data_IF_051317336347
#
_entry.id   IF_051317336347
#
_cell.length_a   1.000
_cell.length_b   1.000
_cell.length_c   1.000
_cell.angle_alpha   90.00
_cell.angle_beta   90.00
_cell.angle_gamma   90.00
#
_symmetry.space_group_name_H-M   'P 1'
#
loop_
_entity.id
_entity.type
_entity.pdbx_description
1 polymer ?
#
# COMPACT_ATOMS: atom_id res chain seq x y z
N UNK A 1 -47.02 1.80 9.31
CA UNK A 1 -46.09 1.93 8.07
C UNK A 1 -45.59 0.66 8.01
N UNK A 2 -45.29 -0.25 7.21
CA UNK A 2 -44.21 -1.43 7.21
C UNK A 2 -43.40 -1.09 6.74
N UNK A 3 -42.30 -1.37 7.81
CA UNK A 3 -40.77 -1.10 7.67
C UNK A 3 -40.56 -2.40 6.07
N UNK A 4 -39.65 -1.48 5.40
CA UNK A 4 -39.52 -2.59 4.36
C UNK A 4 -38.11 -3.15 5.47
N UNK A 5 -38.31 -4.49 5.43
CA UNK A 5 -36.83 -4.91 5.99
C UNK A 5 -36.25 -5.43 4.55
N UNK A 6 -35.04 -4.68 4.12
CA UNK A 6 -34.63 -4.79 3.09
C UNK A 6 -33.13 -6.12 3.90
N UNK A 7 -34.06 -7.38 3.95
CA UNK A 7 -33.23 -8.34 3.63
C UNK A 7 -32.17 -8.54 2.38
N UNK A 8 -31.10 -8.38 2.75
CA UNK A 8 -30.21 -8.64 1.34
C UNK A 8 -30.01 -9.92 1.03
N UNK A 9 -31.06 -10.43 1.36
CA UNK A 9 -31.73 -12.07 0.59
C UNK A 9 -32.05 -11.51 -1.00
N UNK A 10 -30.97 -11.17 -1.88
CA UNK A 10 -30.88 -11.80 -2.67
C UNK A 10 -31.35 -13.23 -2.97
N UNK A 11 -32.14 -13.65 -3.37
CA UNK A 11 -33.22 -14.84 -3.10
C UNK A 11 -31.95 -16.25 -4.24
N UNK A 12 -31.01 -16.30 -3.74
CA UNK A 12 -29.60 -17.04 -4.19
C UNK A 12 -30.40 -17.63 -5.37
N UNK A 13 -29.56 -17.79 -6.29
CA UNK A 13 -30.16 -18.82 -7.34
C UNK A 13 -29.33 -19.71 -7.43
N UNK A 14 -29.26 -20.51 -6.51
CA UNK A 14 -28.59 -21.52 -5.81
C UNK A 14 -29.79 -22.60 -6.03
N UNK A 15 -29.09 -24.15 -6.90
CA UNK A 15 -29.62 -25.17 -6.69
C UNK A 15 -30.93 -25.62 -6.03
N UNK A 16 -31.85 -25.74 -6.31
CA UNK A 16 -33.00 -26.47 -5.30
C UNK A 16 -32.31 -27.57 -3.91
N UNK A 17 -31.62 -28.57 -4.65
CA UNK A 17 -30.79 -29.34 -3.82
C UNK A 17 -30.10 -29.14 -2.54
N UNK A 18 -29.80 -27.83 -2.59
CA UNK A 18 -28.79 -26.84 -1.81
C UNK A 18 -29.72 -25.94 -0.99
N UNK A 19 -31.03 -25.69 -1.44
CA UNK A 19 -31.74 -24.75 -0.79
C UNK A 19 -32.12 -25.43 0.93
N UNK A 20 -32.38 -26.42 1.29
CA UNK A 20 -32.79 -26.74 1.94
C UNK A 20 -31.36 -26.92 3.12
N UNK A 21 -30.32 -26.80 3.00
CA UNK A 21 -29.44 -27.48 4.01
C UNK A 21 -28.86 -26.31 4.71
N UNK A 22 -27.83 -26.69 6.40
CA UNK A 22 -27.45 -25.58 7.51
C UNK A 22 -25.88 -25.40 6.72
N UNK A 23 -25.89 -25.43 6.05
CA UNK A 23 -24.40 -25.11 5.25
C UNK A 23 -23.68 -24.06 4.47
N UNK A 24 -24.85 -22.90 4.26
CA UNK A 24 -24.40 -21.83 3.54
C UNK A 24 -24.19 -21.03 4.67
N UNK A 25 -22.82 -20.12 3.80
CA UNK A 25 -22.30 -19.51 4.50
C UNK A 25 -21.97 -18.14 3.12
N UNK A 26 -22.80 -16.75 3.86
CA UNK A 26 -22.96 -15.97 2.81
C UNK A 26 -22.30 -14.46 3.57
N UNK A 27 -21.28 -13.95 2.72
CA UNK A 27 -20.40 -12.77 3.22
C UNK A 27 -20.63 -11.77 2.46
N UNK A 28 -21.39 -11.04 3.16
CA UNK A 28 -21.27 -9.35 2.57
C UNK A 28 -20.08 -8.99 2.79
N UNK A 29 -19.72 -8.24 1.29
CA UNK A 29 -17.88 -7.23 1.58
C UNK A 29 -18.24 -6.09 1.00
N UNK A 30 -17.98 -5.14 1.23
CA UNK A 30 -18.34 -3.59 1.33
C UNK A 30 -16.96 -2.95 1.26
N UNK A 31 -16.61 -2.43 0.25
CA UNK A 31 -15.00 -2.13 0.13
C UNK A 31 -15.28 -0.52 -0.49
N UNK A 32 -15.01 0.66 0.69
CA UNK A 32 -15.53 2.12 0.35
C UNK A 32 -14.60 2.60 -0.13
N UNK A 33 -14.95 3.54 -1.54
CA UNK A 33 -13.52 4.69 -2.05
C UNK A 33 -13.26 5.49 -1.36
N UNK A 34 -12.15 6.45 -2.02
CA UNK A 34 -12.07 8.13 -1.09
C UNK A 34 -13.32 8.85 -1.85
N UNK A 35 -14.14 8.48 -3.01
CA UNK A 35 -15.30 9.62 -3.34
C UNK A 35 -16.49 9.01 -2.77
N UNK A 36 -16.68 8.16 -2.04
CA UNK A 36 -17.65 7.86 -1.27
C UNK A 36 -18.68 6.56 -2.22
N UNK A 37 -18.20 6.46 -3.42
CA UNK A 37 -18.71 5.20 -4.05
C UNK A 37 -18.22 3.68 -2.87
N UNK A 38 -18.63 2.31 -3.60
CA UNK A 38 -18.98 1.23 -2.46
C UNK A 38 -18.62 0.17 -3.78
N UNK A 39 -17.44 -0.69 -3.57
CA UNK A 39 -18.22 -2.38 -4.16
C UNK A 39 -18.52 -3.06 -3.31
N UNK A 40 -19.86 -3.70 -3.89
CA UNK A 40 -20.21 -4.69 -3.41
C UNK A 40 -19.78 -6.06 -3.89
N UNK A 41 -19.57 -7.01 -3.34
CA UNK A 41 -19.32 -8.39 -2.88
C UNK A 41 -19.80 -9.22 -2.23
N UNK A 42 -20.93 -10.01 -2.72
CA UNK A 42 -21.85 -10.73 -1.87
C UNK A 42 -21.47 -12.79 -2.29
N UNK A 43 -20.99 -13.11 -1.44
CA UNK A 43 -20.39 -14.28 -1.91
C UNK A 43 -21.42 -15.27 -0.73
N UNK A 44 -21.36 -16.14 -1.99
CA UNK A 44 -22.26 -17.41 -0.71
C UNK A 44 -21.59 -18.61 -1.48
N UNK A 45 -20.99 -19.78 -0.36
CA UNK A 45 -20.26 -20.59 -0.62
C UNK A 45 -21.50 -21.69 0.35
N UNK A 46 -20.99 -22.68 -0.62
CA UNK A 46 -21.96 -24.25 0.01
C UNK A 46 -20.51 -25.56 0.28
N UNK A 47 -20.62 -26.38 0.92
CA UNK A 47 -19.63 -26.89 0.79
C UNK A 47 -19.75 -28.53 0.23
N UNK A 48 -19.13 -28.99 -0.43
CA UNK A 48 -19.38 -30.24 -1.79
C UNK A 48 -18.67 -31.35 -0.92
N UNK A 49 -19.65 -32.06 0.11
CA UNK A 49 -19.02 -33.43 0.61
C UNK A 49 -18.61 -34.21 -0.39
N UNK A 50 -19.82 -34.55 -1.81
CA UNK A 50 -19.69 -35.78 -2.34
C UNK A 50 -19.15 -35.29 -4.04
N UNK A 51 -18.56 -36.03 -4.40
CA UNK A 51 -18.30 -35.57 -6.25
C UNK A 51 -19.60 -35.91 -6.44
N UNK A 52 -20.78 -36.10 -6.60
CA UNK A 52 -22.50 -35.85 -6.73
C UNK A 52 -22.91 -34.40 -6.54
N UNK A 53 -22.45 -34.16 -5.07
CA UNK A 53 -22.82 -32.28 -5.27
C UNK A 53 -22.13 -31.76 -5.69
N UNK A 54 -20.36 -32.12 -6.00
CA UNK A 54 -19.78 -31.44 -6.71
C UNK A 54 -20.23 -31.11 -8.79
N UNK A 55 -20.62 -32.35 -9.11
CA UNK A 55 -21.15 -32.73 -10.52
C UNK A 55 -22.58 -31.64 -10.72
N UNK A 56 -23.43 -32.01 -9.95
CA UNK A 56 -24.42 -30.84 -9.58
C UNK A 56 -24.86 -29.27 -9.65
N UNK A 57 -23.82 -29.39 -8.47
CA UNK A 57 -23.45 -27.39 -8.42
C UNK A 57 -22.64 -27.23 -9.66
N UNK A 58 -21.52 -27.71 -10.67
CA UNK A 58 -21.06 -27.43 -11.72
C UNK A 58 -22.51 -27.76 -12.93
N UNK A 59 -22.51 -28.57 -13.11
CA UNK A 59 -24.41 -28.61 -13.98
C UNK A 59 -24.97 -27.32 -13.83
N UNK A 60 -25.51 -27.01 -12.69
CA UNK A 60 -26.19 -26.10 -12.61
C UNK A 60 -25.76 -24.42 -12.67
N UNK A 61 -24.36 -24.92 -12.42
CA UNK A 61 -23.60 -23.17 -12.76
C UNK A 61 -23.13 -23.06 -14.12
N UNK A 62 -23.13 -23.80 -15.10
CA UNK A 62 -23.13 -24.06 -16.73
C UNK A 62 -24.73 -23.40 -17.40
N UNK A 63 -25.81 -23.75 -16.48
CA UNK A 63 -27.07 -23.31 -16.84
C UNK A 63 -27.11 -22.41 -16.39
N UNK A 64 -26.97 -21.39 -15.19
CA UNK A 64 -27.15 -19.67 -15.05
C UNK A 64 -25.25 -18.95 -16.01
N UNK A 65 -24.54 -19.90 -16.11
CA UNK A 65 -23.72 -18.92 -16.81
C UNK A 65 -24.28 -18.29 -18.06
N UNK A 66 -25.17 -19.33 -18.71
CA UNK A 66 -25.68 -19.07 -20.21
C UNK A 66 -27.13 -18.32 -20.25
N UNK A 67 -27.67 -18.09 -19.23
CA UNK A 67 -28.95 -17.51 -18.54
C UNK A 67 -28.81 -15.69 -18.55
N UNK A 68 -28.69 -15.31 -19.47
CA UNK A 68 -28.52 -13.42 -19.63
C UNK A 68 -29.59 -13.27 -18.40
N UNK A 69 -31.03 -13.74 -17.94
CA UNK A 69 -32.27 -13.50 -17.23
C UNK A 69 -31.60 -13.47 -15.44
N UNK A 70 -30.52 -14.45 -15.31
CA UNK A 70 -29.76 -13.95 -13.87
C UNK A 70 -29.21 -12.60 -13.47
N UNK A 71 -28.69 -12.57 -14.66
CA UNK A 71 -28.09 -11.09 -14.54
C UNK A 71 -29.12 -9.40 -14.27
N UNK A 72 -29.87 -9.40 -15.42
CA UNK A 72 -31.21 -9.13 -14.95
C UNK A 72 -32.05 -8.96 -14.01
N UNK A 73 -31.94 -10.02 -13.70
CA UNK A 73 -32.70 -10.22 -12.24
C UNK A 73 -32.17 -9.56 -11.01
N UNK A 74 -30.81 -9.94 -10.79
CA UNK A 74 -30.19 -9.52 -10.01
C UNK A 74 -29.59 -7.86 -9.77
N UNK A 75 -29.21 -7.46 -11.00
CA UNK A 75 -29.19 -5.96 -11.49
C UNK A 75 -30.49 -4.96 -10.99
N UNK A 76 -31.79 -5.70 -11.73
CA UNK A 76 -32.97 -5.00 -11.02
C UNK A 76 -33.40 -5.40 -9.58
N UNK A 77 -32.97 -6.02 -8.64
CA UNK A 77 -33.28 -6.07 -7.42
C UNK A 77 -32.35 -5.46 -6.90
N UNK A 78 -30.92 -5.05 -7.49
CA UNK A 78 -30.18 -4.13 -6.49
C UNK A 78 -30.90 -2.66 -7.21
N UNK A 79 -30.81 -2.14 -8.29
CA UNK A 79 -31.23 -0.96 -8.27
C UNK A 79 -32.88 -0.64 -7.62
N UNK A 80 -33.62 -1.66 -7.02
CA UNK A 80 -34.55 -1.27 -6.14
C UNK A 80 -34.28 -0.84 -5.11
N UNK A 81 -33.11 -1.86 -4.66
CA UNK A 81 -32.65 -0.95 -2.78
C UNK A 81 -31.66 0.05 -3.15
N UNK A 82 -31.30 0.47 -3.99
CA UNK A 82 -30.50 1.98 -4.58
C UNK A 82 -31.83 2.86 -4.58
N UNK A 83 -32.61 2.77 -5.41
CA UNK A 83 -33.84 3.96 -5.58
C UNK A 83 -34.62 4.36 -4.24
N UNK A 84 -34.64 3.12 -3.12
CA UNK A 84 -35.23 2.94 -2.10
C UNK A 84 -34.20 4.08 -1.11
N UNK A 85 -32.85 3.86 -1.05
CA UNK A 85 -31.69 4.58 -0.26
C UNK A 85 -31.31 6.05 -0.96
N UNK A 86 -31.94 5.74 -2.36
CA UNK A 86 -31.55 7.67 -2.93
C UNK A 86 -33.20 8.20 -2.48
N UNK A 87 -34.03 7.82 -2.33
CA UNK A 87 -35.72 8.51 -1.65
C UNK A 87 -35.29 8.74 -0.94
N UNK A 88 -34.55 7.97 0.32
CA UNK A 88 -34.96 8.39 1.86
C UNK A 88 -33.65 9.13 1.94
N UNK A 89 -32.41 9.58 1.08
CA UNK A 89 -31.20 10.48 1.73
C UNK A 89 -31.20 11.85 0.48
N UNK A 90 -31.95 11.99 -0.65
CA UNK A 90 -31.93 12.81 -1.38
C UNK A 90 -30.30 12.93 -2.31
N UNK A 91 -29.82 12.10 -2.17
CA UNK A 91 -28.46 11.77 -2.85
C UNK A 91 -28.77 10.83 -3.88
N UNK A 92 -28.33 11.60 -5.03
CA UNK A 92 -28.11 10.71 -6.86
C UNK A 92 -27.31 9.50 -6.54
N UNK A 93 -28.02 8.57 -6.51
CA UNK A 93 -27.40 6.88 -6.42
C UNK A 93 -27.23 6.18 -7.79
N UNK A 94 -26.43 5.39 -8.18
CA UNK A 94 -26.35 4.74 -9.20
C UNK A 94 -25.82 2.74 -8.90
N UNK A 95 -26.30 1.84 -9.65
CA UNK A 95 -25.46 0.77 -9.50
C UNK A 95 -25.02 0.63 -11.14
N UNK A 96 -23.51 0.33 -11.33
CA UNK A 96 -22.76 -0.51 -12.72
C UNK A 96 -22.08 -1.42 -12.00
N UNK A 97 -21.66 -1.75 -13.19
CA UNK A 97 -20.60 -2.88 -13.34
C UNK A 97 -21.03 -3.93 -12.51
N UNK A 98 -22.47 -4.58 -13.11
CA UNK A 98 -22.19 -5.80 -12.48
C UNK A 98 -21.78 -7.23 -12.84
N UNK A 99 -21.74 -7.80 -12.06
CA UNK A 99 -21.11 -9.34 -12.45
C UNK A 99 -21.65 -10.28 -12.19
N UNK A 100 -21.55 -11.11 -12.23
CA UNK A 100 -22.26 -12.93 -11.42
C UNK A 100 -20.74 -13.78 -12.00
N UNK A 101 -20.01 -14.24 -10.72
CA UNK A 101 -19.03 -15.49 -10.85
C UNK A 101 -19.10 -16.25 -10.15
N UNK A 102 -18.46 -17.87 -11.03
CA UNK A 102 -19.37 -19.08 -10.27
C UNK A 102 -17.94 -20.01 -10.17
N UNK A 103 -18.03 -20.93 -8.95
CA UNK A 103 -16.26 -21.31 -9.42
C UNK A 103 -16.26 -22.31 -7.62
N UNK A 104 -15.53 -23.62 -8.01
CA UNK A 104 -15.26 -23.80 -7.10
C UNK A 104 -13.84 -24.18 -6.34
N UNK A 105 -13.79 -23.68 -5.13
CA UNK A 105 -12.95 -24.00 -4.04
C UNK A 105 -12.28 -25.33 -3.44
N UNK A 106 -11.04 -25.45 -3.77
CA UNK A 106 -10.69 -26.71 -3.51
C UNK A 106 -9.72 -26.40 -2.00
N UNK A 107 -9.98 -26.25 -0.60
CA UNK A 107 -9.13 -26.43 0.27
C UNK A 107 -8.71 -27.74 1.04
N UNK A 108 -7.72 -27.24 1.61
CA UNK A 108 -6.72 -28.53 1.92
C UNK A 108 -7.73 -29.92 2.43
N UNK A 109 -9.10 -29.79 3.39
CA UNK A 109 -9.49 -30.87 3.53
C UNK A 109 -10.92 -30.76 3.12
N UNK A 110 -11.47 -29.52 2.74
CA UNK A 110 -12.77 -29.24 2.34
C UNK A 110 -13.32 -28.95 1.12
N UNK A 111 -14.26 -29.19 0.05
CA UNK A 111 -14.20 -28.22 -1.36
C UNK A 111 -15.70 -27.05 -1.47
N UNK A 112 -15.53 -25.99 -1.42
CA UNK A 112 -16.77 -25.08 -1.68
C UNK A 112 -17.25 -24.92 -3.36
N UNK A 113 -18.63 -25.00 -3.32
CA UNK A 113 -18.96 -24.05 -5.06
C UNK A 113 -19.01 -23.05 -4.24
N UNK A 114 -18.96 -21.93 -4.92
CA UNK A 114 -18.96 -20.25 -4.72
C UNK A 114 -19.24 -19.84 -5.89
N UNK A 115 -20.47 -19.01 -5.15
CA UNK A 115 -21.08 -18.01 -6.04
C UNK A 115 -20.85 -16.31 -5.81
N UNK A 116 -20.23 -15.68 -6.67
CA UNK A 116 -20.42 -14.42 -6.41
C UNK A 116 -20.71 -13.35 -6.96
N UNK A 117 -21.86 -12.65 -6.40
CA UNK A 117 -22.52 -11.22 -7.34
C UNK A 117 -21.46 -10.05 -6.58
N UNK A 118 -21.18 -9.22 -7.56
CA UNK A 118 -20.39 -7.87 -7.55
C UNK A 118 -21.31 -7.07 -8.48
N UNK A 119 -21.12 -5.51 -7.54
CA UNK A 119 -21.28 -4.26 -8.39
C UNK A 119 -21.15 -3.36 -7.63
N UNK A 120 -20.79 -1.94 -8.38
CA UNK A 120 -20.18 -0.83 -7.66
C UNK A 120 -21.54 0.04 -7.35
N UNK A 121 -21.84 0.38 -6.30
CA UNK A 121 -22.91 1.50 -6.13
C UNK A 121 -22.31 2.74 -5.69
N UNK A 122 -22.23 4.04 -6.62
CA UNK A 122 -22.13 5.24 -7.01
C UNK A 122 -22.58 6.40 -5.82
N UNK A 123 -22.43 6.88 -5.10
CA UNK A 123 -22.97 7.65 -3.95
C UNK A 123 -23.19 7.01 -3.18
N UNK A 124 -22.71 5.86 -2.37
CA UNK A 124 -23.00 4.76 -1.65
C UNK A 124 -22.59 5.55 0.04
N UNK A 125 -22.05 6.57 -0.04
CA UNK A 125 -21.55 7.81 1.20
C UNK A 125 -21.19 8.53 1.10
N UNK A 126 -21.91 9.94 1.48
CA UNK A 126 -21.43 11.37 1.71
C UNK A 126 -20.37 11.46 1.90
N UNK A 127 -19.54 12.21 1.14
CA UNK A 127 -18.24 12.88 1.37
C UNK A 127 -17.97 13.97 2.17
N UNK A 128 -17.65 14.53 3.58
CA UNK A 128 -17.82 15.61 3.94
C UNK A 128 -17.05 16.05 4.90
N UNK A 129 -15.84 17.23 4.46
CA UNK A 129 -14.86 17.34 5.33
C UNK A 129 -14.17 16.39 5.88
N UNK A 130 -13.43 15.81 4.37
CA UNK A 130 -12.62 14.64 4.62
C UNK A 130 -12.83 13.45 5.41
N UNK A 131 -14.16 13.47 5.60
CA UNK A 131 -14.59 12.15 6.21
C UNK A 131 -15.66 11.54 5.39
N UNK A 132 -15.87 10.32 5.80
CA UNK A 132 -17.16 9.35 4.82
C UNK A 132 -18.37 8.82 5.59
N UNK A 133 -19.39 8.87 5.34
CA UNK A 133 -20.20 8.58 6.76
C UNK A 133 -21.11 7.38 6.15
N UNK A 134 -20.39 6.08 6.33
CA UNK A 134 -21.53 4.96 6.20
C UNK A 134 -22.48 4.87 7.18
N UNK A 135 -23.73 4.57 6.76
CA UNK A 135 -25.22 4.25 7.40
C UNK A 135 -25.73 4.68 6.50
N UNK A 136 -26.62 5.96 6.25
CA UNK A 136 -27.63 6.35 5.23
C UNK A 136 -27.93 5.29 4.41
N UNK A 137 -27.29 5.15 3.63
CA UNK A 137 -27.69 3.47 2.68
C UNK A 137 -28.48 2.35 3.18
N UNK A 138 -28.26 2.19 4.71
CA UNK A 138 -28.95 1.12 5.16
C UNK A 138 -30.04 1.70 6.16
N UNK A 139 -30.71 3.14 5.65
CA UNK A 139 -32.05 3.38 6.14
C UNK A 139 -32.73 2.76 6.92
N UNK A 140 -32.60 1.48 5.80
CA UNK A 140 -34.29 0.75 6.32
C UNK A 140 -33.87 -0.88 7.25
N UNK A 141 -32.72 -0.68 7.78
CA UNK A 141 -31.88 -2.01 8.67
C UNK A 141 -31.12 -2.32 8.03
N UNK A 142 -30.66 -3.38 8.35
CA UNK A 142 -29.98 -5.16 8.00
C UNK A 142 -30.21 -5.89 8.64
N UNK A 143 -30.71 -7.27 8.50
CA UNK A 143 -30.76 -8.25 8.99
C UNK A 143 -29.92 -9.22 8.83
N UNK A 144 -28.78 -9.89 9.99
CA UNK A 144 -27.42 -10.34 9.36
C UNK A 144 -27.46 -12.06 9.91
N UNK A 145 -28.52 -13.16 9.17
CA UNK A 145 -28.41 -14.30 9.47
C UNK A 145 -27.15 -15.10 10.41
N UNK A 146 -27.61 -16.20 11.09
CA UNK A 146 -26.94 -17.02 11.66
C UNK A 146 -25.68 -17.57 10.75
N UNK A 147 -24.45 -17.77 11.30
CA UNK A 147 -23.23 -18.16 9.85
C UNK A 147 -22.57 -16.93 8.99
N UNK A 148 -23.64 -16.02 8.94
CA UNK A 148 -23.38 -15.17 7.95
C UNK A 148 -21.88 -14.12 8.20
N UNK A 149 -21.65 -13.04 7.21
CA UNK A 149 -20.75 -11.92 8.10
C UNK A 149 -20.98 -10.93 6.96
N UNK A 150 -20.86 -9.75 7.54
CA UNK A 150 -20.40 -8.37 6.75
C UNK A 150 -19.27 -8.11 7.27
N UNK A 151 -18.54 -7.71 6.18
CA UNK A 151 -17.22 -6.99 6.41
C UNK A 151 -17.13 -5.56 5.38
N UNK A 152 -16.19 -4.53 6.19
CA UNK A 152 -16.62 -3.41 5.64
C UNK A 152 -15.44 -2.64 5.78
N UNK A 153 -14.71 -2.89 4.43
CA UNK A 153 -12.98 -2.04 4.16
C UNK A 153 -13.38 -1.00 3.97
N UNK A 154 -12.53 0.01 4.48
CA UNK A 154 -12.20 1.52 4.14
C UNK A 154 -10.88 1.69 3.57
N UNK A 155 -11.02 2.61 2.33
CA UNK A 155 -9.40 3.03 1.87
C UNK A 155 -8.10 3.27 2.81
N UNK A 156 -7.10 3.64 2.15
CA UNK A 156 -5.85 3.59 2.97
C UNK A 156 -5.74 4.86 3.27
N UNK A 157 -5.15 5.33 4.01
CA UNK A 157 -4.99 6.93 4.49
C UNK A 157 -6.04 7.35 5.54
N UNK A 158 -6.94 6.32 5.81
CA UNK A 158 -8.44 6.73 6.69
C UNK A 158 -8.12 6.16 7.95
N UNK A 159 -8.73 6.87 9.17
CA UNK A 159 -8.85 6.34 10.47
C UNK A 159 -10.41 6.24 10.69
N UNK A 160 -10.62 5.27 11.77
CA UNK A 160 -12.34 5.13 12.23
C UNK A 160 -12.45 6.24 13.00
N UNK A 161 -13.46 7.06 13.21
CA UNK A 161 -13.58 8.23 13.96
C UNK A 161 -14.67 7.30 14.73
N UNK A 162 -15.76 7.06 14.48
CA UNK A 162 -16.76 6.22 15.07
C UNK A 162 -17.13 5.26 14.63
N UNK A 163 -18.07 4.07 15.36
CA UNK A 163 -18.69 3.06 14.77
C UNK A 163 -19.72 2.35 15.73
N UNK A 164 -20.87 2.19 15.04
CA UNK A 164 -21.94 1.77 15.73
C UNK A 164 -23.03 0.97 14.98
N UNK A 165 -23.67 -0.29 15.31
CA UNK A 165 -22.93 -0.99 16.83
C UNK A 165 -21.54 -1.55 16.19
N UNK A 166 -21.04 -2.12 17.54
CA UNK A 166 -18.93 -2.33 17.83
C UNK A 166 -19.05 -3.56 16.70
N UNK A 167 -17.97 -3.85 15.82
CA UNK A 167 -18.21 -4.61 15.61
C UNK A 167 -17.58 -5.97 16.08
N UNK A 168 -17.82 -7.15 16.00
CA UNK A 168 -16.89 -8.24 16.09
C UNK A 168 -15.51 -8.20 16.37
N UNK A 169 -14.60 -8.14 14.98
CA UNK A 169 -13.37 -7.84 14.66
C UNK A 169 -13.10 -6.20 14.26
N UNK A 170 -12.46 -5.62 14.65
CA UNK A 170 -12.01 -4.18 14.35
C UNK A 170 -9.93 -4.66 14.10
N UNK A 171 -9.93 -4.23 12.39
CA UNK A 171 -8.63 -4.37 12.04
C UNK A 171 -8.40 -2.69 11.75
N UNK A 172 -7.03 -2.61 11.32
CA UNK A 172 -6.55 -1.24 10.24
C UNK A 172 -7.38 -0.81 9.77
N UNK A 173 -8.03 -1.88 8.93
CA UNK A 173 -9.02 -1.02 7.47
C UNK A 173 -9.86 -1.87 7.34
N UNK A 174 -10.69 -2.71 8.15
CA UNK A 174 -11.33 -3.28 7.94
C UNK A 174 -12.49 -3.92 9.33
N UNK A 175 -13.78 -3.75 9.47
CA UNK A 175 -14.37 -4.26 9.98
C UNK A 175 -15.55 -5.45 9.87
N UNK A 176 -15.62 -5.92 10.90
CA UNK A 176 -16.47 -8.31 10.75
C UNK A 176 -17.78 -7.75 11.59
N UNK A 177 -18.94 -7.99 11.46
CA UNK A 177 -19.55 -8.64 12.07
C UNK A 177 -19.99 -9.88 11.58
N UNK A 178 -20.54 -10.42 12.83
CA UNK A 178 -20.76 -11.88 12.36
C UNK A 178 -22.69 -12.16 12.81
N UNK A 179 -23.19 -12.83 11.99
CA UNK A 179 -24.56 -13.13 12.56
C UNK A 179 -24.56 -14.09 13.64
N UNK A 180 -25.81 -14.23 14.62
CA UNK A 180 -27.18 -13.58 13.95
C UNK A 180 -27.10 -12.23 14.58
N UNK A 181 -27.79 -11.48 13.75
CA UNK A 181 -27.79 -9.87 14.03
C UNK A 181 -28.65 -8.97 13.28
N UNK A 182 -29.44 -8.23 13.72
CA UNK A 182 -30.36 -7.30 13.08
C UNK A 182 -29.60 -5.50 13.64
N UNK A 183 -29.22 -5.07 12.52
CA UNK A 183 -28.80 -3.83 12.29
C UNK A 183 -30.14 -2.77 12.49
N UNK A 184 -30.09 -2.02 13.37
CA UNK A 184 -31.03 -0.07 12.95
C UNK A 184 -31.31 0.01 11.96
N UNK A 185 -31.86 0.73 11.75
CA UNK A 185 -32.54 1.93 10.90
C UNK A 185 -31.04 2.79 10.52
N UNK A 186 -30.26 2.75 9.84
CA UNK A 186 -28.75 3.72 9.49
C UNK A 186 -27.52 2.54 9.84
N UNK A 187 -27.89 1.53 10.55
CA UNK A 187 -26.72 1.07 11.04
C UNK A 187 -26.63 0.08 9.92
N UNK A 188 -24.98 -0.38 10.01
CA UNK A 188 -24.10 0.14 11.35
C UNK A 188 -23.72 1.46 10.22
N UNK A 189 -23.30 2.04 11.17
CA UNK A 189 -22.92 3.82 11.21
C UNK A 189 -22.04 4.04 11.76
N UNK A 190 -20.32 4.37 10.32
CA UNK A 190 -19.33 4.49 10.64
C UNK A 190 -18.94 5.54 10.41
N UNK A 191 -18.23 6.41 10.92
CA UNK A 191 -17.56 7.54 10.12
C UNK A 191 -15.94 7.49 10.43
N UNK A 192 -15.63 7.44 9.00
CA UNK A 192 -14.21 7.66 8.79
C UNK A 192 -13.68 8.78 8.35
N UNK A 193 -12.50 9.19 8.52
CA UNK A 193 -12.11 10.36 8.36
C UNK A 193 -10.19 10.33 7.97
N UNK A 194 -10.01 10.98 7.02
CA UNK A 194 -8.97 11.14 6.34
C UNK A 194 -8.02 11.47 7.23
N UNK A 195 -6.53 11.04 7.81
CA UNK A 195 -5.60 11.02 8.65
C UNK A 195 -5.00 12.04 8.00
N UNK A 196 -4.74 13.37 8.87
CA UNK A 196 -4.04 14.34 8.53
C UNK A 196 -2.59 14.23 9.11
N UNK A 197 -1.91 13.87 7.71
CA UNK A 197 -0.48 14.02 8.18
C UNK A 197 0.19 15.45 7.80
N UNK A 198 0.02 16.14 9.76
CA UNK A 198 0.15 17.71 9.88
C UNK A 198 1.57 18.08 9.20
N UNK A 199 1.18 18.97 8.17
CA UNK A 199 2.42 19.91 7.07
C UNK A 199 3.90 20.07 8.00
N UNK A 200 3.49 20.08 9.45
CA UNK A 200 4.94 20.61 10.02
C UNK A 200 5.74 19.94 10.29
N UNK A 201 5.74 18.24 9.54
CA UNK A 201 6.99 17.80 8.95
C UNK A 201 7.47 17.92 7.79
N UNK A 202 7.26 18.96 7.11
CA UNK A 202 7.57 19.54 5.88
C UNK A 202 8.58 20.99 5.98
N UNK A 203 8.38 21.41 7.03
CA UNK A 203 8.95 22.33 7.50
C UNK A 203 10.22 21.91 8.19
N UNK A 204 10.25 20.86 9.04
CA UNK A 204 11.21 20.61 9.91
C UNK A 204 12.94 20.36 9.01
N UNK A 205 12.44 19.83 7.86
CA UNK A 205 12.99 19.48 7.53
C UNK A 205 14.31 20.99 6.95
N UNK A 206 13.71 21.63 5.90
CA UNK A 206 14.48 23.05 5.83
C UNK A 206 14.38 23.92 7.03
N UNK A 207 13.62 24.11 8.00
CA UNK A 207 14.06 24.99 9.65
C UNK A 207 15.17 24.63 10.09
N UNK A 208 15.56 22.77 10.15
CA UNK A 208 16.81 22.29 10.79
C UNK A 208 17.92 22.39 9.60
N UNK A 209 17.76 22.65 8.47
CA UNK A 209 19.19 23.11 7.51
C UNK A 209 19.26 24.58 7.58
N UNK A 210 18.36 25.26 7.75
CA UNK A 210 18.44 27.20 7.78
C UNK A 210 18.87 27.05 9.43
N UNK A 211 18.49 26.74 10.54
CA UNK A 211 19.06 26.95 11.68
C UNK A 211 20.65 26.31 11.69
N UNK A 212 20.83 24.92 11.05
CA UNK A 212 22.37 24.21 11.07
C UNK A 212 23.44 25.13 9.78
N UNK A 213 22.40 26.12 9.06
CA UNK A 213 23.55 26.97 8.19
C UNK A 213 24.01 28.25 9.11
N UNK A 214 22.40 28.11 9.67
CA UNK A 214 23.11 29.76 10.84
C UNK A 214 23.40 29.71 11.66
N UNK A 215 24.31 28.61 12.32
CA UNK A 215 24.83 27.98 13.55
C UNK A 215 26.17 27.98 12.89
N UNK A 216 26.40 27.69 11.53
CA UNK A 216 27.40 27.18 11.00
C UNK A 216 28.20 28.82 10.79
N UNK A 217 27.21 29.42 10.04
CA UNK A 217 27.22 30.91 9.83
C UNK A 217 27.62 31.84 10.59
N UNK A 218 27.28 31.74 12.05
CA UNK A 218 27.54 32.22 13.61
C UNK A 218 28.70 31.97 14.03
N UNK A 219 28.99 30.61 13.64
CA UNK A 219 30.27 30.09 13.80
C UNK A 219 31.77 30.86 13.24
N UNK A 220 31.29 30.72 12.02
CA UNK A 220 32.19 31.33 10.62
C UNK A 220 32.19 33.19 10.73
N UNK A 221 31.26 33.95 11.77
CA UNK A 221 31.27 34.94 11.84
C UNK A 221 32.19 35.98 13.00
N UNK A 222 32.13 34.89 14.21
CA UNK A 222 32.48 35.38 15.69
C UNK A 222 33.66 35.08 15.58
N UNK A 223 34.85 34.02 14.80
CA UNK A 223 36.59 33.76 15.14
C UNK A 223 37.02 35.39 14.63
N UNK A 224 38.11 36.03 15.43
CA UNK A 224 38.80 36.84 15.61
C UNK A 224 40.27 35.92 15.43
N UNK A 225 41.23 36.03 14.25
CA UNK A 225 41.90 34.92 14.30
C UNK A 225 43.18 34.96 14.96
N UNK A 226 43.42 33.71 15.24
CA UNK A 226 45.10 33.78 16.49
C UNK A 226 45.54 32.42 15.49
N UNK A 227 46.37 32.83 14.96
CA UNK A 227 47.75 31.59 14.37
C UNK A 227 48.31 30.85 15.64
N UNK A 228 48.43 29.45 15.49
CA UNK A 228 49.55 28.53 15.15
C UNK A 228 49.46 27.21 14.95
N UNK A 229 50.13 26.99 13.99
CA UNK A 229 50.83 25.78 13.27
C UNK A 229 49.99 24.96 12.62
N UNK A 230 50.69 23.92 11.74
CA UNK A 230 50.42 23.25 10.50
C UNK A 230 49.97 21.55 11.08
N UNK A 231 49.70 20.35 10.71
CA UNK A 231 50.11 19.25 10.28
C UNK A 231 49.38 19.33 8.48
N UNK A 232 50.16 19.36 7.97
CA UNK A 232 50.19 19.75 6.22
C UNK A 232 51.05 18.54 6.09
N UNK A 233 50.32 17.44 5.63
CA UNK A 233 51.20 16.28 5.03
C UNK A 233 52.40 16.65 4.09
N UNK A 234 53.43 16.14 3.84
CA UNK A 234 54.81 16.71 3.58
C UNK A 234 54.27 16.25 1.89
N UNK A 235 55.10 17.42 0.92
CA UNK A 235 54.74 16.70 -0.73
C UNK A 235 55.70 15.50 -1.22
N UNK A 236 56.69 14.84 -0.27
CA UNK A 236 57.04 13.83 -0.48
C UNK A 236 56.49 12.54 0.13
N UNK A 237 55.32 12.95 1.27
CA UNK A 237 54.66 11.39 1.76
C UNK A 237 53.43 11.40 0.56
N UNK A 238 53.11 12.28 0.38
CA UNK A 238 51.77 12.32 -1.22
C UNK A 238 52.32 11.38 -2.12
N UNK A 239 53.46 11.52 -2.68
CA UNK A 239 54.68 10.69 -3.54
C UNK A 239 54.19 9.00 -3.37
N UNK A 240 54.82 8.91 -2.08
CA UNK A 240 54.91 8.03 -1.32
C UNK A 240 53.31 7.06 -1.22
N UNK A 241 52.25 7.67 -0.89
CA UNK A 241 51.57 7.27 -0.54
C UNK A 241 50.69 7.11 -2.28
N UNK A 242 51.15 7.88 -3.24
CA UNK A 242 50.40 7.39 -4.53
C UNK A 242 51.29 6.30 -5.48
N UNK A 243 52.20 6.20 -5.14
CA UNK A 243 53.51 4.71 -5.25
C UNK A 243 52.58 3.55 -4.67
N UNK A 244 52.41 3.83 -3.24
CA UNK A 244 51.85 2.51 -2.67
C UNK A 244 50.22 1.86 -3.66
N UNK A 245 49.59 3.27 -3.84
CA UNK A 245 48.27 2.99 -4.20
C UNK A 245 48.57 2.19 -5.63
N UNK A 246 49.71 2.73 -6.27
CA UNK A 246 49.82 1.95 -7.71
C UNK A 246 50.86 0.10 -7.70
N UNK A 247 50.84 -0.36 -6.70
CA UNK A 247 51.43 -1.54 -6.52
C UNK A 247 53.09 -1.00 -6.43
N UNK A 248 53.33 -0.18 -6.05
CA UNK A 248 54.76 0.38 -5.45
C UNK A 248 55.61 0.69 -6.91
N UNK A 249 55.36 0.69 -8.17
CA UNK A 249 55.35 1.09 -9.19
C UNK A 249 55.20 2.07 -10.02
N UNK A 250 55.18 3.55 -10.15
CA UNK A 250 54.58 4.07 -11.28
C UNK A 250 56.11 4.71 -12.35
N UNK A 251 55.66 4.97 -13.46
CA UNK A 251 56.65 6.24 -13.62
C UNK A 251 56.55 7.62 -13.68
N UNK A 252 58.07 8.39 -13.35
CA UNK A 252 58.25 9.64 -13.35
C UNK A 252 56.86 10.68 -14.21
N UNK A 253 56.58 10.19 -14.95
CA UNK A 253 55.60 11.16 -15.95
C UNK A 253 54.02 10.95 -15.30
N UNK A 254 53.49 10.14 -14.40
CA UNK A 254 52.55 9.76 -14.11
C UNK A 254 52.47 10.20 -13.05
N UNK A 255 53.52 10.48 -11.90
CA UNK A 255 53.50 10.81 -10.91
C UNK A 255 53.41 12.50 -11.07
N UNK A 256 53.59 13.05 -11.77
CA UNK A 256 53.60 14.30 -12.41
C UNK A 256 52.16 15.24 -12.28
N UNK A 257 51.17 13.57 -13.47
CA UNK A 257 49.92 14.04 -13.56
C UNK A 257 49.33 13.57 -12.69
N UNK A 258 49.78 12.79 -11.93
CA UNK A 258 48.64 11.94 -10.42
C UNK A 258 49.02 13.02 -9.28
N UNK A 259 49.80 14.16 -9.24
CA UNK A 259 49.89 15.27 -8.16
C UNK A 259 49.84 16.56 -8.31
N UNK A 260 50.27 16.68 -9.80
CA UNK A 260 49.72 17.66 -10.43
C UNK A 260 51.33 18.83 -9.96
N UNK A 261 52.86 18.09 -9.47
CA UNK A 261 53.55 18.81 -9.46
C UNK A 261 54.53 19.17 -10.62
N UNK A 262 54.65 20.22 -10.83
CA UNK A 262 55.71 20.50 -11.79
C UNK A 262 56.51 19.63 -12.19
N UNK A 263 57.71 19.29 -13.35
CA UNK A 263 58.15 18.83 -13.42
C UNK A 263 59.69 19.02 -12.54
N UNK A 264 60.00 20.28 -12.33
CA UNK A 264 61.63 20.22 -11.48
C UNK A 264 60.74 19.74 -10.16
N UNK A 265 59.90 20.41 -9.63
CA UNK A 265 59.54 20.07 -7.87
C UNK A 265 59.47 18.21 -7.85
N UNK A 266 58.88 17.64 -8.82
CA UNK A 266 58.96 16.25 -8.91
C UNK A 266 60.63 15.54 -8.75
N UNK A 267 60.68 15.96 -9.66
CA UNK A 267 62.69 15.89 -10.40
C UNK A 267 63.46 15.54 -8.62
N UNK A 268 63.43 17.21 -8.01
CA UNK A 268 63.55 17.42 -6.63
C UNK A 268 63.21 16.73 -5.34
N UNK A 269 61.81 16.37 -5.48
CA UNK A 269 61.02 15.39 -4.09
C UNK A 269 62.01 13.80 -4.57
N UNK A 270 61.67 13.51 -5.93
CA UNK A 270 62.52 12.20 -6.33
C UNK A 270 63.79 12.01 -5.90
N UNK A 271 64.62 12.49 -6.20
CA UNK A 271 65.66 12.72 -6.00
C UNK A 271 66.07 12.96 -4.28
N UNK A 272 65.35 13.87 -3.02
CA UNK A 272 65.41 13.62 -1.61
C UNK A 272 64.74 12.09 -1.53
N UNK A 273 63.77 11.24 -1.80
CA UNK A 273 63.38 10.20 -1.86
C UNK A 273 64.54 9.10 -1.67
N UNK A 274 65.31 9.32 -3.10
CA UNK A 274 65.89 8.70 -3.33
C UNK A 274 67.44 8.39 -2.46
N UNK A 275 67.68 9.35 -2.29
CA UNK A 275 68.64 9.82 -0.96
C UNK A 275 68.44 9.33 0.14
N UNK A 276 67.19 9.71 0.72
CA UNK A 276 66.77 9.14 1.30
C UNK A 276 66.14 7.53 1.78
N UNK A 277 66.94 7.03 0.33
CA UNK A 277 66.61 5.29 0.37
C UNK A 277 65.27 4.50 -0.02
N UNK A 278 64.25 5.67 -0.12
CA UNK A 278 62.59 5.06 0.12
C UNK A 278 62.41 4.95 -1.17
N UNK A 279 63.07 5.33 -2.52
CA UNK A 279 62.91 4.88 -4.19
C UNK A 279 63.80 4.23 -4.56
N UNK A 280 63.78 4.09 -5.60
CA UNK A 280 64.63 3.36 -6.75
C UNK A 280 64.38 3.86 -7.93
N UNK A 281 65.04 4.46 -8.96
CA UNK A 281 65.26 5.09 -10.11
C UNK A 281 65.57 4.25 -10.97
N UNK A 282 64.70 3.51 -11.62
CA UNK A 282 65.04 2.53 -12.94
C UNK A 282 65.31 3.07 -14.34
N UNK A 283 65.86 2.87 -14.84
CA UNK A 283 65.58 3.46 -16.59
C UNK A 283 64.70 2.40 -17.63
N UNK A 284 63.66 2.22 -17.84
CA UNK A 284 63.02 1.64 -18.37
C UNK A 284 62.42 2.39 -19.81
N UNK A 285 63.91 1.65 -20.80
CA UNK A 285 63.55 2.34 -22.47
C UNK A 285 63.92 3.76 -22.38
N UNK A 286 63.16 4.73 -22.44
CA UNK A 286 63.31 6.46 -22.54
C UNK A 286 62.66 7.32 -21.52
N UNK A 287 62.06 6.30 -20.89
CA UNK A 287 61.66 6.72 -19.66
C UNK A 287 61.89 6.18 -18.10
N UNK A 288 62.12 6.96 -17.37
CA UNK A 288 62.28 6.91 -15.64
C UNK A 288 61.07 6.02 -14.95
N UNK A 289 60.99 4.94 -14.44
CA UNK A 289 60.39 4.01 -13.32
C UNK A 289 60.73 4.29 -11.85
N UNK A 290 59.91 4.75 -11.53
CA UNK A 290 60.21 4.58 -9.92
C UNK A 290 59.43 3.85 -9.43
N UNK A 291 60.15 3.30 -8.42
CA UNK A 291 60.16 1.99 -7.36
C UNK A 291 60.23 2.21 -5.85
N UNK A 292 59.00 2.22 -4.92
CA UNK A 292 59.07 1.92 -3.83
C UNK A 292 60.06 0.69 -3.03
N UNK A 293 60.83 1.08 -2.38
CA UNK A 293 61.53 0.14 -1.42
C UNK A 293 61.30 -0.82 0.04
#
# INVERSE_FOLDING_TARGET
MAAVLVSIAFHSVIPPLFAQGSGYKTTYAIEIRDDGSAIWTVEDRVELRTAAEERSFEEYMMMLQSNESVLEYFSGKVNEIIAEAENSTGRGMAAKNFNISFGVEDTLTRKYGVVTYRFEWIGFAPVEDKKILVGDAFAAGLYLPEGNALIIRFPGGYKIASVTPEPDISRKNELIWYGLRDFGPGEPGIVIQEKIIPYSFIWIVPGAVFAAVLILSFFYKNRTPKKIVEETKSDEERIIEILRAAGGMLYQSEIIEKTGFSKSKTSTLLNSLKKKGRIEKIMKGRRNLIRLK
#
